data_IF_281424428815
#
_entry.id   IF_281424428815
#
_cell.length_a   1.000
_cell.length_b   1.000
_cell.length_c   1.000
_cell.angle_alpha   90.00
_cell.angle_beta   90.00
_cell.angle_gamma   90.00
#
_symmetry.space_group_name_H-M   'P 1'
#
loop_
_entity.id
_entity.type
_entity.pdbx_description
1 polymer ?
#
# COMPACT_ATOMS: atom_id res chain seq x y z
N UNK A 1 25.00 -30.17 52.07
CA UNK A 1 24.84 -30.02 50.76
C UNK A 1 23.46 -28.94 50.50
N UNK A 2 22.54 -29.23 51.31
CA UNK A 2 20.85 -28.75 50.83
C UNK A 2 21.25 -26.96 50.91
N UNK A 3 22.08 -26.42 52.13
CA UNK A 3 22.17 -24.84 52.29
C UNK A 3 23.21 -24.25 51.25
N UNK A 4 24.11 -24.88 50.36
CA UNK A 4 25.04 -24.54 49.62
C UNK A 4 23.77 -24.28 48.37
N UNK A 5 23.25 -25.26 47.98
CA UNK A 5 22.55 -25.26 46.65
C UNK A 5 21.59 -23.90 46.96
N UNK A 6 21.16 -24.01 48.01
CA UNK A 6 19.85 -22.90 48.25
C UNK A 6 20.62 -21.42 48.22
N UNK A 7 21.95 -21.29 48.72
CA UNK A 7 23.02 -20.13 48.39
C UNK A 7 22.80 -19.91 47.33
N UNK A 8 23.39 -20.89 46.27
CA UNK A 8 23.33 -20.48 45.54
C UNK A 8 22.15 -20.32 43.86
N UNK A 9 20.99 -20.68 44.13
CA UNK A 9 19.73 -20.92 43.75
C UNK A 9 19.39 -19.28 44.27
N UNK A 10 19.38 -18.51 45.64
CA UNK A 10 19.34 -17.56 46.08
C UNK A 10 20.16 -16.55 45.14
N UNK A 11 21.44 -16.78 44.86
CA UNK A 11 22.53 -15.77 44.27
C UNK A 11 22.09 -15.86 42.55
N UNK A 12 21.68 -16.77 42.09
CA UNK A 12 21.36 -17.07 40.54
C UNK A 12 19.82 -16.00 40.60
N UNK A 13 19.00 -16.12 41.46
CA UNK A 13 17.96 -15.72 41.50
C UNK A 13 18.04 -14.09 41.42
N UNK A 14 18.71 -13.47 42.57
CA UNK A 14 19.05 -12.34 42.76
C UNK A 14 19.72 -11.62 41.50
N UNK A 15 21.29 -12.10 40.85
CA UNK A 15 21.24 -11.59 39.47
C UNK A 15 20.54 -11.51 38.63
N UNK A 16 19.54 -12.57 38.12
CA UNK A 16 18.36 -12.36 36.96
C UNK A 16 17.67 -11.13 37.14
N UNK A 17 17.38 -10.86 38.93
CA UNK A 17 15.96 -9.29 39.18
C UNK A 17 17.04 -8.58 38.71
N UNK A 18 18.88 -7.97 39.39
CA UNK A 18 19.43 -7.00 39.00
C UNK A 18 19.71 -6.74 37.52
N UNK A 19 19.92 -7.63 36.90
CA UNK A 19 20.05 -7.86 35.15
C UNK A 19 18.48 -7.51 34.69
N UNK A 20 17.37 -7.97 35.30
CA UNK A 20 16.33 -7.45 34.46
C UNK A 20 15.48 -6.14 34.74
N UNK A 21 15.71 -5.12 36.56
CA UNK A 21 15.79 -3.73 36.59
C UNK A 21 17.01 -3.18 36.17
N UNK A 22 18.31 -3.63 35.42
CA UNK A 22 19.44 -2.78 34.74
C UNK A 22 18.82 -3.12 33.57
N UNK A 23 18.22 -3.73 32.62
CA UNK A 23 17.91 -3.93 31.58
C UNK A 23 16.45 -2.51 31.25
N UNK A 24 15.49 -2.87 32.34
CA UNK A 24 14.02 -2.26 32.59
C UNK A 24 14.68 -0.44 32.51
N UNK A 25 15.72 0.16 33.92
CA UNK A 25 16.23 1.39 33.78
C UNK A 25 16.91 1.83 32.79
N UNK A 26 17.72 1.30 31.54
CA UNK A 26 18.52 1.34 30.81
C UNK A 26 17.48 2.18 29.66
N UNK A 27 16.67 1.18 29.32
CA UNK A 27 15.58 1.34 28.42
C UNK A 27 14.48 2.60 28.40
N UNK A 28 14.42 2.88 30.15
CA UNK A 28 13.72 3.99 30.30
C UNK A 28 14.22 5.26 29.90
N UNK A 29 15.82 5.33 30.50
CA UNK A 29 16.44 6.20 29.79
C UNK A 29 16.89 6.40 28.66
N UNK A 30 16.98 5.22 27.86
CA UNK A 30 16.80 5.22 26.54
C UNK A 30 15.65 6.42 25.65
N UNK A 31 14.37 5.65 26.43
CA UNK A 31 13.07 6.43 26.29
C UNK A 31 13.09 7.98 26.77
N UNK A 32 13.71 8.42 27.53
CA UNK A 32 13.85 9.48 28.35
C UNK A 32 15.09 10.36 27.08
N UNK A 33 16.39 9.97 26.73
CA UNK A 33 16.97 10.43 25.79
C UNK A 33 16.45 10.61 24.63
N UNK A 34 15.94 9.97 24.12
CA UNK A 34 15.21 10.09 22.62
C UNK A 34 14.08 11.01 22.80
N UNK A 35 13.62 11.15 23.95
CA UNK A 35 12.31 12.44 24.07
C UNK A 35 13.13 13.51 24.14
N UNK A 36 14.22 13.45 25.06
CA UNK A 36 14.86 15.08 24.93
C UNK A 36 15.39 15.22 24.21
N UNK A 37 16.25 14.71 22.95
CA UNK A 37 17.10 14.96 21.45
C UNK A 37 16.70 15.32 20.58
N UNK A 38 15.10 14.98 20.41
CA UNK A 38 13.63 15.57 19.73
C UNK A 38 14.07 15.12 17.89
N UNK A 39 14.54 13.99 17.83
CA UNK A 39 14.75 13.27 16.25
C UNK A 39 13.76 12.60 16.08
N UNK A 40 12.71 12.25 16.90
CA UNK A 40 11.73 11.47 16.93
C UNK A 40 10.44 12.25 16.19
N UNK A 41 10.43 13.73 16.13
CA UNK A 41 9.35 14.15 15.59
C UNK A 41 8.83 13.60 14.25
N UNK A 42 10.26 14.09 13.33
CA UNK A 42 10.16 13.55 11.91
C UNK A 42 9.21 12.43 11.59
N UNK A 43 10.02 11.68 12.31
CA UNK A 43 9.61 10.06 11.76
C UNK A 43 8.10 9.72 12.33
N UNK A 44 7.45 10.08 13.77
CA UNK A 44 6.57 10.53 14.27
C UNK A 44 5.53 11.00 13.55
N UNK A 45 5.96 12.51 12.79
CA UNK A 45 4.94 13.16 11.75
C UNK A 45 5.12 12.64 10.40
N UNK A 46 6.01 11.83 9.57
CA UNK A 46 5.98 11.11 8.42
C UNK A 46 4.67 9.72 8.83
N UNK A 47 4.44 8.95 9.72
CA UNK A 47 3.83 7.50 10.06
C UNK A 47 2.24 8.39 10.08
N UNK A 48 2.16 9.41 11.13
CA UNK A 48 0.97 10.49 10.82
C UNK A 48 0.56 10.52 9.53
N UNK A 49 1.00 11.43 8.65
CA UNK A 49 1.04 11.52 7.25
C UNK A 49 0.68 10.50 6.19
N UNK A 50 1.21 9.37 6.84
CA UNK A 50 0.89 7.81 5.89
C UNK A 50 -0.70 7.49 6.58
N UNK A 51 -1.15 7.70 7.41
CA UNK A 51 -1.73 7.00 8.39
C UNK A 51 -3.04 8.27 7.93
N UNK A 52 -2.76 9.73 7.40
CA UNK A 52 -4.00 10.38 6.80
C UNK A 52 -4.42 10.08 5.64
N UNK A 53 -2.88 10.08 4.52
CA UNK A 53 -3.44 9.34 3.50
C UNK A 53 -3.94 8.29 3.05
N UNK A 54 -3.77 7.14 3.90
CA UNK A 54 -4.24 5.70 4.04
C UNK A 54 -6.12 5.90 4.53
N UNK A 55 -6.29 6.81 5.29
CA UNK A 55 -7.66 7.08 5.56
C UNK A 55 -8.51 7.62 4.95
N UNK A 56 -8.19 8.88 3.87
CA UNK A 56 -8.49 9.45 3.23
C UNK A 56 -8.86 8.71 1.90
N UNK A 57 -8.11 7.45 1.82
CA UNK A 57 -8.59 6.57 -0.15
C UNK A 57 -9.27 5.57 0.40
N UNK A 58 -9.75 5.16 2.28
CA UNK A 58 -10.40 3.61 2.65
C UNK A 58 -11.13 3.58 2.00
N UNK A 59 -12.15 4.60 1.80
CA UNK A 59 -13.16 4.16 1.12
C UNK A 59 -13.33 3.69 -0.52
N UNK A 60 -12.74 3.88 -1.03
CA UNK A 60 -12.08 2.82 -2.21
C UNK A 60 -10.68 2.24 -2.68
N UNK A 61 -10.38 1.91 -1.11
CA UNK A 61 -9.40 0.26 -1.23
C UNK A 61 -10.24 -0.48 -0.90
N UNK A 62 -9.97 -1.59 -1.91
CA UNK A 62 -10.27 -3.03 -0.90
C UNK A 62 -9.82 -3.52 0.24
N UNK A 63 -10.61 -4.34 1.00
CA UNK A 63 -10.07 -4.39 2.21
C UNK A 63 -9.04 -5.05 2.88
N UNK A 64 -8.24 -5.76 1.84
CA UNK A 64 -7.18 -6.64 2.07
C UNK A 64 -6.28 -5.70 1.40
N UNK A 65 -6.29 -4.87 0.55
CA UNK A 65 -5.05 -3.45 0.45
C UNK A 65 -4.66 -2.94 1.45
N UNK A 66 -6.13 -2.33 2.13
CA UNK A 66 -5.95 -1.55 3.67
C UNK A 66 -5.34 -1.96 4.26
N UNK A 67 -5.45 -3.57 4.55
CA UNK A 67 -5.00 -4.41 6.16
C UNK A 67 -3.48 -4.68 5.91
N UNK A 68 -2.97 -4.28 4.33
CA UNK A 68 -1.64 -4.76 3.80
C UNK A 68 -0.42 -3.33 4.58
N UNK A 69 -1.22 -2.52 3.40
CA UNK A 69 -0.58 -1.09 3.60
C UNK A 69 -0.98 -0.49 5.21
N UNK A 70 -1.64 -1.05 6.24
CA UNK A 70 -1.66 -0.81 7.37
C UNK A 70 -0.33 -1.44 8.31
N UNK A 71 -0.56 -2.60 7.84
CA UNK A 71 0.56 -3.92 8.55
C UNK A 71 2.21 -2.98 8.19
N UNK A 72 2.55 -3.04 6.69
CA UNK A 72 3.55 -1.93 6.45
C UNK A 72 4.17 -0.64 7.43
N UNK A 73 2.78 0.10 7.99
CA UNK A 73 2.72 1.46 8.42
C UNK A 73 3.37 0.66 10.05
N UNK A 74 2.59 0.38 10.50
CA UNK A 74 2.58 -0.51 11.80
C UNK A 74 4.35 -0.82 11.82
N UNK A 75 4.75 -2.23 10.40
CA UNK A 75 6.02 -1.82 10.48
C UNK A 75 7.25 -1.22 10.35
N UNK A 76 7.07 -0.31 9.84
CA UNK A 76 7.87 1.38 9.64
C UNK A 76 7.98 1.75 10.92
N UNK A 77 7.19 2.01 12.17
CA UNK A 77 6.97 2.44 13.12
C UNK A 77 7.75 2.17 14.35
N UNK A 78 8.00 0.81 13.78
CA UNK A 78 9.05 -0.25 15.08
C UNK A 78 10.77 -0.09 14.03
N UNK A 79 10.66 0.03 13.31
CA UNK A 79 11.90 -0.68 12.77
C UNK A 79 12.80 0.96 12.54
N UNK A 80 14.18 0.53 13.39
CA UNK A 80 15.05 2.19 13.62
C UNK A 80 15.34 2.72 11.78
N UNK A 81 15.73 3.82 11.81
CA UNK A 81 16.09 4.39 10.36
C UNK A 81 16.77 4.17 10.26
N UNK A 82 18.07 3.54 10.69
CA UNK A 82 19.59 3.21 10.14
C UNK A 82 19.22 1.87 9.24
N UNK A 83 18.32 1.11 9.53
CA UNK A 83 18.10 -0.06 9.40
C UNK A 83 18.09 0.02 7.66
N UNK A 84 18.49 -0.74 6.73
CA UNK A 84 18.55 -1.03 5.14
C UNK A 84 17.18 -1.50 4.84
N UNK A 85 16.48 -2.28 5.41
CA UNK A 85 15.19 -2.39 5.14
C UNK A 85 13.94 -1.26 5.66
N UNK A 86 14.17 -0.19 6.09
CA UNK A 86 13.35 1.03 6.07
C UNK A 86 12.93 1.68 5.06
N UNK A 87 14.51 2.17 4.02
CA UNK A 87 14.38 2.76 2.85
C UNK A 87 13.51 1.62 2.08
N UNK A 88 13.64 0.42 1.89
CA UNK A 88 12.72 -0.51 1.01
C UNK A 88 10.83 -0.46 1.50
N UNK A 89 11.02 -0.39 2.79
CA UNK A 89 9.37 0.08 3.28
C UNK A 89 8.41 1.20 3.40
N UNK A 90 9.92 2.16 3.51
CA UNK A 90 8.97 3.88 2.83
C UNK A 90 8.63 3.94 1.55
N UNK A 91 9.61 3.17 0.98
CA UNK A 91 9.58 3.01 -0.73
C UNK A 91 7.83 2.32 -1.07
N UNK A 92 7.45 1.20 -0.85
CA UNK A 92 6.42 0.54 -0.50
C UNK A 92 5.74 1.38 -0.14
N UNK A 93 5.10 1.81 1.15
CA UNK A 93 4.20 2.72 1.47
C UNK A 93 3.93 4.03 0.75
N UNK A 94 4.99 4.17 -0.16
CA UNK A 94 4.84 5.28 -0.84
C UNK A 94 4.28 4.94 -2.31
N UNK A 95 4.63 3.91 -2.61
CA UNK A 95 4.15 3.50 -3.99
C UNK A 95 2.79 2.88 -4.01
N UNK A 96 2.64 2.37 -2.70
CA UNK A 96 1.19 2.21 -2.39
C UNK A 96 0.12 2.77 -2.44
N UNK A 97 0.66 4.17 -1.52
CA UNK A 97 -0.41 4.83 -1.30
C UNK A 97 -0.33 5.98 -2.61
N UNK A 98 0.42 6.21 -3.36
CA UNK A 98 0.54 6.65 -4.95
C UNK A 98 -0.86 6.18 -6.11
N UNK A 99 -1.27 5.19 -5.52
CA UNK A 99 -1.85 4.35 -6.78
C UNK A 99 -3.19 4.96 -6.33
N UNK A 100 -4.14 5.21 -7.90
CA UNK A 100 -5.14 6.35 -7.50
C UNK A 100 -6.61 5.41 -7.35
N UNK A 101 -6.67 4.86 -6.20
CA UNK A 101 -8.10 4.33 -5.92
C UNK A 101 -8.79 4.52 -6.33
N UNK A 102 -9.02 6.27 -6.23
CA UNK A 102 -10.46 7.73 -5.92
C UNK A 102 -10.83 7.15 -7.17
N UNK A 103 -9.47 7.46 -8.50
CA UNK A 103 -9.93 7.82 -9.64
C UNK A 103 -10.38 6.97 -10.69
N UNK A 104 -11.69 6.92 -10.81
CA UNK A 104 -11.84 5.86 -12.12
C UNK A 104 -12.69 6.84 -13.13
N UNK A 105 -12.25 6.65 -14.36
CA UNK A 105 -12.87 7.17 -15.74
C UNK A 105 -14.39 6.88 -14.96
N UNK A 106 -15.16 8.07 -15.54
CA UNK A 106 -16.31 8.05 -15.56
C UNK A 106 -16.71 8.32 -17.04
N UNK A 107 -15.93 8.54 -18.02
CA UNK A 107 -16.17 8.74 -19.09
C UNK A 107 -17.08 7.34 -19.98
N UNK A 108 -18.09 7.62 -20.21
CA UNK A 108 -18.86 6.56 -21.14
C UNK A 108 -18.54 6.42 -22.42
N UNK A 109 -18.48 5.56 -23.06
CA UNK A 109 -18.42 4.67 -24.35
C UNK A 109 -19.10 4.92 -24.78
N UNK A 110 -18.69 6.00 -26.42
CA UNK A 110 -19.47 6.81 -27.24
C UNK A 110 -19.14 6.34 -28.71
N UNK A 111 -19.51 5.01 -28.98
CA UNK A 111 -18.64 4.87 -30.93
C UNK A 111 -18.43 6.26 -31.57
N UNK A 112 -19.73 7.54 -31.65
CA UNK A 112 -19.95 8.53 -32.53
C UNK A 112 -18.55 9.13 -32.40
N UNK A 113 -18.38 9.50 -30.90
CA UNK A 113 -17.21 10.00 -30.70
C UNK A 113 -16.00 9.04 -31.40
N UNK A 114 -15.67 7.77 -31.05
CA UNK A 114 -14.51 7.41 -31.69
C UNK A 114 -14.69 7.11 -32.83
N UNK A 115 -15.49 7.26 -33.81
CA UNK A 115 -15.45 7.10 -35.25
C UNK A 115 -14.61 8.14 -35.65
N UNK A 116 -15.69 9.31 -35.12
CA UNK A 116 -14.87 10.87 -34.97
C UNK A 116 -13.58 10.92 -35.19
N UNK A 117 -12.74 10.69 -33.94
CA UNK A 117 -11.64 10.66 -33.57
C UNK A 117 -10.50 9.98 -34.19
N UNK A 118 -10.94 8.90 -34.66
CA UNK A 118 -9.99 7.49 -35.47
C UNK A 118 -10.14 8.91 -36.76
N UNK A 119 -11.36 9.05 -37.31
CA UNK A 119 -11.16 10.21 -38.49
C UNK A 119 -10.30 11.07 -38.67
N UNK A 120 -10.16 11.91 -37.09
CA UNK A 120 -9.43 12.90 -36.95
C UNK A 120 -7.33 12.63 -37.09
N UNK A 121 -7.63 11.68 -36.61
CA UNK A 121 -6.68 11.08 -36.30
C UNK A 121 -5.49 10.26 -37.42
N UNK A 122 -6.12 9.95 -38.30
CA UNK A 122 -5.99 9.07 -39.09
C UNK A 122 -6.51 9.39 -41.03
N UNK A 123 -5.68 9.45 -41.47
CA UNK A 123 -5.90 9.62 -43.44
C UNK A 123 -6.18 8.12 -43.72
N UNK A 124 -7.14 7.73 -44.34
CA UNK A 124 -7.44 6.16 -44.42
C UNK A 124 -7.49 5.52 -43.53
N UNK A 125 -7.44 3.72 -43.91
CA UNK A 125 -7.53 2.61 -43.52
C UNK A 125 -8.75 2.39 -42.91
N UNK A 126 -9.94 2.57 -44.15
CA UNK A 126 -11.35 2.28 -43.56
C UNK A 126 -11.47 0.76 -42.71
N UNK A 127 -10.56 -0.43 -43.20
CA UNK A 127 -11.04 -1.87 -42.90
C UNK A 127 -10.55 -1.68 -41.42
N UNK A 128 -9.56 -1.43 -41.05
CA UNK A 128 -8.92 -1.26 -39.71
C UNK A 128 -9.33 -0.27 -39.06
N UNK A 129 -9.89 0.77 -39.37
CA UNK A 129 -10.99 1.52 -38.37
C UNK A 129 -12.81 0.95 -37.93
N UNK A 130 -13.00 0.35 -39.19
CA UNK A 130 -14.43 -0.11 -39.22
C UNK A 130 -14.10 -1.66 -37.82
N UNK A 131 -13.24 -2.15 -38.23
CA UNK A 131 -13.30 -2.91 -36.69
C UNK A 131 -12.89 -2.80 -35.43
N UNK A 132 -12.21 -1.62 -35.20
CA UNK A 132 -11.93 -1.08 -34.19
C UNK A 132 -13.17 -0.49 -33.41
N UNK A 133 -14.18 -0.10 -34.15
CA UNK A 133 -15.36 1.00 -34.75
C UNK A 133 -16.51 -0.57 -34.32
N UNK A 134 -16.61 -1.51 -34.91
CA UNK A 134 -17.58 -2.82 -34.44
C UNK A 134 -16.80 -3.09 -32.76
N UNK A 135 -15.72 -3.11 -32.91
CA UNK A 135 -15.19 -3.80 -30.99
C UNK A 135 -16.25 -2.81 -30.12
N UNK A 136 -15.68 -1.99 -30.16
CA UNK A 136 -16.15 -0.35 -29.08
C UNK A 136 -17.99 -0.44 -29.00
N UNK A 137 -18.10 -1.22 -30.61
CA UNK A 137 -19.99 -1.21 -30.72
C UNK A 137 -20.87 -2.34 -29.56
N UNK A 138 -19.70 -3.04 -29.94
CA UNK A 138 -20.39 -4.27 -28.80
C UNK A 138 -20.11 -4.00 -27.61
N UNK A 139 -18.70 -3.31 -27.15
CA UNK A 139 -18.86 -2.91 -25.81
C UNK A 139 -19.87 -2.08 -25.12
N UNK A 140 -20.11 -1.12 -25.53
CA UNK A 140 -20.89 0.32 -26.23
C UNK A 140 -22.31 -0.76 -25.63
N UNK A 141 -22.63 -1.30 -25.83
CA UNK A 141 -24.34 -2.26 -26.54
C UNK A 141 -24.17 -3.48 -24.79
N UNK A 142 -22.93 -3.70 -24.37
CA UNK A 142 -23.08 -4.25 -23.12
C UNK A 142 -23.32 -3.49 -22.16
N UNK A 143 -22.20 -2.35 -21.81
CA UNK A 143 -22.32 -1.27 -21.03
C UNK A 143 -24.50 -1.18 -20.88
N UNK A 144 -24.60 -0.85 -21.83
CA UNK A 144 -25.95 0.01 -21.60
C UNK A 144 -27.12 -1.10 -21.30
N UNK A 145 -26.63 -2.49 -21.57
CA UNK A 145 -27.44 -3.73 -21.03
C UNK A 145 -27.53 -4.06 -19.37
N UNK A 146 -25.96 -3.08 -18.87
CA UNK A 146 -25.78 -3.61 -17.34
C UNK A 146 -25.55 -5.16 -17.36
N UNK A 147 -25.37 -5.83 -18.20
CA UNK A 147 -24.31 -6.63 -18.10
C UNK A 147 -22.97 -7.02 -17.93
N UNK A 148 -22.84 -7.55 -16.39
CA UNK A 148 -21.48 -7.17 -15.85
C UNK A 148 -20.63 -7.87 -16.36
N UNK A 149 -19.49 -7.92 -17.10
CA UNK A 149 -18.40 -8.66 -17.58
C UNK A 149 -17.80 -9.90 -17.04
N UNK A 150 -18.71 -11.11 -16.68
CA UNK A 150 -18.51 -11.66 -16.19
C UNK A 150 -18.83 -13.03 -16.60
N UNK A 151 -18.97 -13.20 -18.14
CA UNK A 151 -19.01 -14.60 -18.68
C UNK A 151 -18.62 -14.51 -19.94
N UNK A 152 -17.73 -14.21 -20.72
CA UNK A 152 -17.58 -14.86 -21.98
C UNK A 152 -17.34 -13.66 -22.93
N UNK A 153 -17.07 -12.46 -22.62
CA UNK A 153 -16.90 -11.56 -23.82
C UNK A 153 -15.60 -10.67 -23.76
N UNK A 154 -14.96 -11.09 -22.88
CA UNK A 154 -13.13 -10.26 -23.16
C UNK A 154 -12.22 -10.84 -23.91
N UNK A 155 -12.40 -10.24 -25.12
CA UNK A 155 -11.49 -10.04 -26.38
C UNK A 155 -11.10 -8.91 -25.64
N UNK A 156 -9.53 -8.86 -25.80
CA UNK A 156 -8.45 -7.82 -25.82
C UNK A 156 -7.95 -8.03 -27.85
N UNK A 157 -8.62 -6.90 -27.86
CA UNK A 157 -8.15 -5.67 -29.27
C UNK A 157 -6.54 -5.81 -29.29
N UNK A 158 -6.12 -6.75 -30.37
CA UNK A 158 -4.43 -6.28 -30.67
C UNK A 158 -4.34 -6.34 -31.93
N UNK A 159 -3.33 -5.30 -32.06
CA UNK A 159 -3.69 -4.71 -33.44
C UNK A 159 -1.85 -5.34 -33.76
N UNK A 160 -1.63 -5.76 -34.85
CA UNK A 160 -0.66 -6.42 -35.53
C UNK A 160 -0.28 -5.83 -36.63
N UNK A 161 0.90 -5.37 -37.28
CA UNK A 161 1.42 -5.21 -38.37
C UNK A 161 2.79 -4.73 -38.77
#
# INVERSE_FOLDING_TARGET
EANKIQKEIKNKVHSRIDKVNKEYFLKEQLRQIQKELGSDNQKEDEVRDYYKKLESKKKFMHEDAYKEIKKQIEKFERIHQDNSEASMIQTYIETALDVPFEKIAKKKLDIKEVAKQLNHDHYALNKPKERIEEYFAVRELLEKRGVADKDGAKVILCLYG
#
